data_IF_742099010107
#
_entry.id   IF_742099010107
#
_cell.length_a   1.000
_cell.length_b   1.000
_cell.length_c   1.000
_cell.angle_alpha   90.00
_cell.angle_beta   90.00
_cell.angle_gamma   90.00
#
_symmetry.space_group_name_H-M   'P 1'
#
loop_
_entity.id
_entity.type
_entity.pdbx_description
1 polymer ?
#
# COMPACT_ATOMS: atom_id res chain seq x y z
N UNK A 1 3.70 8.67 15.75
CA UNK A 1 3.02 9.90 16.93
C UNK A 1 1.83 9.58 16.47
N UNK A 2 0.83 9.73 17.91
CA UNK A 2 -0.43 8.85 17.59
C UNK A 2 -1.57 10.45 17.76
N UNK A 3 -1.07 11.33 18.79
CA UNK A 3 -2.25 12.15 18.66
C UNK A 3 -1.18 13.34 18.93
N UNK A 4 -2.34 14.89 19.06
CA UNK A 4 -1.25 16.15 18.75
C UNK A 4 -2.39 17.10 19.30
N UNK A 5 -1.95 18.00 20.19
CA UNK A 5 -2.59 18.87 21.07
C UNK A 5 -2.74 20.09 20.31
N UNK A 6 -3.64 20.99 20.14
CA UNK A 6 -3.50 22.11 19.78
C UNK A 6 -3.73 23.21 20.63
N UNK A 7 -2.59 24.06 20.57
CA UNK A 7 -1.88 25.20 21.69
C UNK A 7 -2.54 26.36 20.87
N UNK A 8 -2.77 26.71 19.58
CA UNK A 8 -3.14 27.93 18.91
C UNK A 8 -3.36 28.38 17.80
N UNK A 9 -4.25 28.88 17.16
CA UNK A 9 -4.37 29.16 15.92
C UNK A 9 -3.86 30.15 15.80
N UNK A 10 -3.04 30.54 14.49
CA UNK A 10 -2.25 31.60 14.01
C UNK A 10 -2.51 32.69 12.88
N UNK A 11 -3.93 31.75 12.27
CA UNK A 11 -4.42 32.27 11.33
C UNK A 11 -5.93 32.38 11.61
N UNK A 12 -6.33 33.70 11.52
CA UNK A 12 -8.61 33.59 12.02
C UNK A 12 -9.12 33.27 10.63
N UNK A 13 -10.42 32.82 11.10
CA UNK A 13 -11.76 32.42 10.10
C UNK A 13 -11.70 33.62 8.99
N UNK A 14 -11.91 33.35 7.77
CA UNK A 14 -11.97 34.51 6.80
C UNK A 14 -10.57 34.81 6.53
N UNK A 15 -9.16 34.77 6.93
CA UNK A 15 -8.04 35.37 6.21
C UNK A 15 -8.05 34.06 4.78
N UNK A 16 -7.19 34.91 3.88
CA UNK A 16 -6.65 34.25 3.31
C UNK A 16 -5.38 33.42 3.59
N UNK A 17 -4.79 32.42 2.79
CA UNK A 17 -3.78 31.48 3.29
C UNK A 17 -3.06 30.76 2.25
N UNK A 18 -1.66 31.35 2.32
CA UNK A 18 -0.97 30.92 1.50
C UNK A 18 -0.03 29.18 1.72
N UNK A 19 -0.04 28.68 0.47
CA UNK A 19 0.75 27.51 0.89
C UNK A 19 1.94 27.59 1.36
N UNK A 20 2.27 26.59 2.37
CA UNK A 20 3.46 27.34 3.35
C UNK A 20 2.98 27.85 4.44
N UNK A 21 2.44 28.80 4.58
CA UNK A 21 1.82 29.35 5.67
C UNK A 21 1.11 29.08 6.93
N UNK A 22 2.08 29.06 7.99
CA UNK A 22 2.04 28.34 9.63
C UNK A 22 0.60 28.37 9.43
N UNK A 23 -0.40 27.57 10.15
CA UNK A 23 -2.17 27.56 10.33
C UNK A 23 -2.32 27.52 11.95
N UNK A 24 -1.83 26.65 12.62
CA UNK A 24 -1.99 26.25 13.83
C UNK A 24 -0.58 25.60 14.92
N UNK A 25 -0.23 25.77 15.73
CA UNK A 25 0.29 24.97 16.68
C UNK A 25 0.16 24.42 16.93
N UNK A 26 0.74 23.03 17.48
CA UNK A 26 0.50 22.29 17.56
C UNK A 26 1.65 21.18 18.91
N UNK A 27 1.27 20.58 19.87
CA UNK A 27 2.21 19.88 20.87
C UNK A 27 1.85 18.49 20.82
N UNK A 28 2.89 17.70 20.83
CA UNK A 28 2.68 16.63 20.83
C UNK A 28 3.74 15.87 22.04
N UNK A 29 3.71 14.83 22.62
CA UNK A 29 4.64 14.24 23.37
C UNK A 29 6.02 14.26 23.09
N UNK A 30 6.71 14.06 21.53
CA UNK A 30 7.91 14.17 21.02
C UNK A 30 8.64 15.38 20.68
N UNK A 31 7.50 16.57 20.29
CA UNK A 31 7.91 17.71 19.48
C UNK A 31 6.79 18.92 19.54
N UNK A 32 7.07 20.10 19.82
CA UNK A 32 5.76 21.13 19.37
C UNK A 32 6.08 21.59 18.33
N UNK A 33 5.33 22.21 16.95
CA UNK A 33 5.63 22.55 15.58
C UNK A 33 4.27 22.91 15.20
N UNK A 34 4.43 23.83 14.17
CA UNK A 34 3.22 24.32 13.94
C UNK A 34 2.82 23.66 12.68
N UNK A 35 1.68 23.46 12.08
CA UNK A 35 0.88 22.91 10.84
C UNK A 35 1.15 24.05 9.54
N UNK A 36 1.76 23.69 8.67
CA UNK A 36 1.77 24.71 7.46
C UNK A 36 0.53 23.84 6.80
N UNK A 37 -0.36 25.11 6.03
CA UNK A 37 -0.81 25.08 4.87
C UNK A 37 -0.18 24.27 3.81
N UNK A 38 -1.44 23.44 3.22
CA UNK A 38 -0.81 22.16 1.85
C UNK A 38 -1.12 23.32 0.76
N UNK A 39 -1.98 23.94 0.82
CA UNK A 39 -2.58 24.66 -0.27
C UNK A 39 -3.42 26.09 0.33
N UNK A 40 -3.19 27.03 -1.01
CA UNK A 40 -3.55 28.21 -0.62
C UNK A 40 -5.06 28.39 -0.87
N UNK A 41 -6.30 29.82 -0.19
CA UNK A 41 -7.22 30.01 -0.07
C UNK A 41 -7.96 30.89 0.47
N UNK A 42 -9.13 30.38 1.58
CA UNK A 42 -9.46 31.03 2.22
C UNK A 42 -9.53 30.22 3.89
N UNK A 43 -9.03 30.45 4.87
CA UNK A 43 -9.43 29.62 6.46
C UNK A 43 -10.58 29.57 6.57
N UNK A 44 -11.51 28.93 5.84
CA UNK A 44 -13.14 29.07 6.01
C UNK A 44 -13.95 28.07 7.51
N UNK A 45 -13.28 27.59 7.98
CA UNK A 45 -13.46 27.30 9.24
C UNK A 45 -12.85 26.40 10.18
N UNK A 46 -12.66 27.13 11.30
CA UNK A 46 -11.69 25.73 12.45
C UNK A 46 -12.65 24.96 12.94
N UNK A 47 -12.29 23.45 12.80
CA UNK A 47 -12.88 22.60 12.81
C UNK A 47 -12.39 21.76 14.58
N UNK A 48 -11.26 21.91 14.51
CA UNK A 48 -10.33 21.50 16.25
C UNK A 48 -9.99 23.53 16.73
N UNK A 49 -10.75 23.01 18.59
CA UNK A 49 -10.32 24.44 19.04
C UNK A 49 -8.91 24.35 19.85
N UNK A 50 -8.91 25.40 20.45
CA UNK A 50 -7.88 25.15 21.18
C UNK A 50 -7.78 24.27 22.48
N UNK A 51 -6.86 24.03 22.83
CA UNK A 51 -6.85 22.39 23.80
C UNK A 51 -7.20 21.38 23.65
N UNK A 52 -7.83 21.29 22.60
CA UNK A 52 -8.43 20.04 21.90
C UNK A 52 -7.02 19.16 21.33
N UNK A 53 -6.94 17.83 22.29
CA UNK A 53 -6.32 16.94 21.74
C UNK A 53 -6.59 16.01 20.59
N UNK A 54 -6.52 15.65 19.54
CA UNK A 54 -6.65 15.01 18.42
C UNK A 54 -5.63 13.94 18.00
N UNK A 55 -6.18 12.82 17.37
CA UNK A 55 -5.45 11.59 17.19
C UNK A 55 -4.90 12.46 15.47
N UNK A 56 -3.31 11.99 15.39
CA UNK A 56 -3.38 11.78 13.98
C UNK A 56 -4.03 11.92 13.17
N UNK A 57 -4.08 12.90 11.82
CA UNK A 57 -4.86 12.92 10.46
C UNK A 57 -6.50 13.26 10.88
N UNK A 58 -6.81 13.87 11.89
CA UNK A 58 -7.65 14.70 12.07
C UNK A 58 -7.90 15.44 11.50
N UNK A 59 -8.98 16.31 11.45
CA UNK A 59 -9.80 17.56 10.68
C UNK A 59 -9.27 18.71 11.44
N UNK A 60 -8.68 19.32 11.09
CA UNK A 60 -8.20 20.83 12.03
C UNK A 60 -8.71 21.70 11.52
N UNK A 61 -8.77 22.39 10.27
CA UNK A 61 -9.83 23.06 9.52
C UNK A 61 -10.02 22.74 8.21
N UNK A 62 -11.27 24.25 7.41
CA UNK A 62 -10.94 23.86 6.38
C UNK A 62 -10.93 24.86 5.59
N UNK A 63 -9.95 24.91 3.96
CA UNK A 63 -9.48 26.15 3.73
C UNK A 63 -10.44 25.80 2.25
N UNK A 64 -10.90 26.70 1.56
CA UNK A 64 -11.16 26.32 0.31
C UNK A 64 -11.66 27.75 -0.18
N UNK A 65 -12.06 28.23 -1.72
CA UNK A 65 -12.15 29.12 -2.46
C UNK A 65 -13.32 29.64 -1.96
N UNK A 66 -13.35 31.05 -2.23
CA UNK A 66 -14.13 32.21 -1.55
C UNK A 66 -15.79 32.04 -2.16
N UNK A 67 -15.77 31.10 -2.98
CA UNK A 67 -17.09 30.66 -3.95
C UNK A 67 -17.66 29.14 -3.04
N UNK A 68 -17.00 28.59 -2.37
CA UNK A 68 -17.08 27.88 -1.53
C UNK A 68 -18.37 27.78 -0.62
N UNK A 69 -19.65 27.28 -0.57
CA UNK A 69 -20.83 27.57 0.42
C UNK A 69 -20.82 27.25 1.82
N UNK A 70 -21.12 27.33 2.60
CA UNK A 70 -21.44 26.99 3.96
C UNK A 70 -22.19 25.17 3.85
N UNK A 71 -22.85 25.25 2.97
CA UNK A 71 -23.41 23.91 2.95
C UNK A 71 -22.47 22.69 2.34
N UNK A 72 -21.91 23.02 1.27
CA UNK A 72 -20.48 22.47 0.96
C UNK A 72 -19.45 22.11 2.06
N UNK A 73 -19.19 23.32 2.87
CA UNK A 73 -18.26 22.75 3.99
C UNK A 73 -18.92 22.02 4.56
N UNK A 74 -20.00 21.79 5.62
CA UNK A 74 -20.70 21.30 6.36
C UNK A 74 -20.82 19.86 5.74
N UNK A 75 -21.72 19.48 4.26
CA UNK A 75 -21.34 18.50 3.67
C UNK A 75 -19.75 17.22 3.76
N UNK A 76 -18.66 18.80 3.54
CA UNK A 76 -17.42 17.82 3.61
C UNK A 76 -16.85 17.16 4.70
N UNK A 77 -17.23 18.46 5.85
CA UNK A 77 -16.87 17.90 7.21
C UNK A 77 -17.65 16.57 7.72
N UNK A 78 -18.93 16.80 7.50
CA UNK A 78 -19.62 15.37 7.87
C UNK A 78 -19.07 13.86 7.22
N UNK A 79 -18.77 14.30 5.30
CA UNK A 79 -18.17 12.82 4.88
C UNK A 79 -16.86 12.42 6.12
N UNK A 80 -16.14 13.42 6.36
CA UNK A 80 -14.68 13.24 6.22
C UNK A 80 -15.21 12.86 7.87
N UNK A 81 -15.84 13.41 8.56
CA UNK A 81 -16.02 12.80 10.42
C UNK A 81 -16.49 11.22 10.25
N UNK A 82 -17.71 10.88 9.45
CA UNK A 82 -18.33 10.00 9.05
C UNK A 82 -17.25 8.88 8.91
N UNK A 83 -16.13 9.33 7.94
CA UNK A 83 -15.58 8.31 6.83
C UNK A 83 -14.13 7.96 7.85
N UNK A 84 -13.90 8.87 9.11
CA UNK A 84 -12.74 9.07 9.89
C UNK A 84 -12.25 7.88 10.67
N UNK A 85 -11.39 7.11 10.55
CA UNK A 85 -11.13 6.25 11.57
C UNK A 85 -9.68 6.60 12.11
N UNK A 86 -9.44 6.79 13.87
CA UNK A 86 -8.67 7.11 14.37
C UNK A 86 -8.03 6.28 14.40
N UNK A 87 -6.08 6.10 13.73
CA UNK A 87 -5.26 5.00 13.99
C UNK A 87 -5.11 4.40 15.31
N UNK A 88 -5.41 3.11 15.72
CA UNK A 88 -5.57 2.75 16.71
C UNK A 88 -4.34 2.67 17.81
N UNK A 89 -4.62 3.37 18.86
CA UNK A 89 -3.40 3.83 19.69
C UNK A 89 -2.75 2.52 19.72
N UNK A 90 -2.98 1.23 19.81
CA UNK A 90 -2.62 -0.22 20.12
C UNK A 90 -1.36 -0.71 18.95
N UNK A 91 -2.28 -0.23 17.49
CA UNK A 91 -1.51 -0.43 16.60
C UNK A 91 0.53 0.20 16.42
N UNK A 92 1.09 -0.95 15.97
CA UNK A 92 2.51 -0.17 16.72
C UNK A 92 1.88 0.49 14.50
N UNK A 93 2.58 1.91 14.68
CA UNK A 93 3.38 1.63 13.06
C UNK A 93 3.83 1.17 12.37
N UNK A 94 4.64 0.20 13.35
CA UNK A 94 5.44 -0.97 12.25
C UNK A 94 3.94 -1.85 11.91
N UNK A 95 3.95 -2.38 11.34
CA UNK A 95 3.43 -3.25 10.71
C UNK A 95 3.84 -4.85 11.80
N UNK A 96 3.84 -6.09 11.79
CA UNK A 96 4.74 -7.07 12.07
C UNK A 96 5.78 -7.20 11.64
N UNK A 97 6.75 -7.48 12.59
CA UNK A 97 8.17 -7.54 12.04
C UNK A 97 8.39 -8.72 10.66
N UNK A 98 8.55 -7.94 10.22
CA UNK A 98 9.03 -8.87 8.97
C UNK A 98 10.28 -9.07 8.66
N UNK A 99 11.05 -10.40 7.87
CA UNK A 99 12.58 -10.33 7.78
C UNK A 99 12.48 -10.00 6.24
N UNK A 100 14.51 -9.74 5.62
CA UNK A 100 15.01 -9.81 4.86
C UNK A 100 16.16 -11.26 4.46
N UNK A 101 15.95 -10.94 2.83
CA UNK A 101 17.11 -12.11 2.70
C UNK A 101 17.90 -11.44 1.17
N UNK A 102 19.25 -11.31 1.60
CA UNK A 102 19.66 -11.29 0.35
C UNK A 102 20.27 -12.29 -0.57
N UNK A 103 19.18 -11.75 -1.74
CA UNK A 103 19.70 -12.46 -2.88
C UNK A 103 20.59 -11.73 -3.97
N UNK A 104 21.41 -12.24 -4.86
CA UNK A 104 22.21 -12.21 -6.27
C UNK A 104 21.54 -10.76 -6.60
N UNK A 105 20.20 -10.95 -7.22
CA UNK A 105 19.25 -9.78 -7.35
C UNK A 105 18.96 -8.75 -6.66
N UNK A 106 18.71 -8.96 -5.09
CA UNK A 106 18.66 -8.03 -4.28
C UNK A 106 18.00 -8.19 -2.90
N UNK A 107 17.56 -7.43 -2.68
CA UNK A 107 17.06 -7.68 -0.87
C UNK A 107 15.64 -7.96 -1.34
N UNK A 108 15.32 -9.31 -0.66
CA UNK A 108 13.52 -9.66 -0.61
C UNK A 108 13.50 -9.21 1.19
N UNK A 109 12.14 -8.69 0.99
CA UNK A 109 11.43 -8.65 2.60
C UNK A 109 10.35 -9.58 2.50
N UNK A 110 10.57 -10.47 3.24
CA UNK A 110 8.95 -11.25 3.49
C UNK A 110 8.91 -11.47 5.08
N UNK A 111 7.41 -11.87 5.48
CA UNK A 111 6.59 -12.29 6.42
C UNK A 111 7.19 -13.55 6.47
N UNK A 112 7.56 -13.97 7.31
CA UNK A 112 7.69 -15.70 8.16
C UNK A 112 6.13 -16.05 9.32
N UNK A 113 5.20 -16.68 8.94
CA UNK A 113 4.83 -17.27 10.41
C UNK A 113 4.52 -19.35 10.20
N UNK A 114 4.16 -19.51 11.43
CA UNK A 114 4.30 -21.06 11.52
C UNK A 114 5.43 -21.43 11.95
N UNK A 115 5.50 -22.66 12.85
CA UNK A 115 6.59 -23.78 13.19
C UNK A 115 6.88 -25.17 12.94
N UNK A 116 6.20 -25.73 12.10
CA UNK A 116 5.53 -26.77 11.85
C UNK A 116 5.10 -27.22 10.47
N UNK A 117 5.13 -28.42 9.77
CA UNK A 117 4.16 -28.88 8.61
C UNK A 117 4.88 -28.40 7.38
N UNK A 118 4.36 -28.32 6.43
CA UNK A 118 4.67 -27.80 4.55
C UNK A 118 5.06 -26.79 4.76
N UNK A 119 5.88 -26.68 3.69
CA UNK A 119 6.31 -24.95 3.45
C UNK A 119 5.31 -24.18 2.49
N UNK A 120 4.81 -23.66 2.53
CA UNK A 120 3.83 -22.59 1.86
C UNK A 120 4.26 -21.14 1.52
N UNK A 121 4.53 -20.57 -0.03
CA UNK A 121 5.35 -19.80 -0.39
C UNK A 121 3.58 -18.72 -1.18
N UNK A 122 3.54 -17.70 -0.71
CA UNK A 122 2.22 -16.55 -1.48
C UNK A 122 2.83 -15.73 -2.14
N UNK A 123 2.77 -15.72 -3.74
CA UNK A 123 3.41 -14.57 -4.07
C UNK A 123 2.21 -13.11 -4.39
N UNK A 124 2.39 -12.14 -4.15
CA UNK A 124 1.37 -11.35 -4.61
C UNK A 124 0.70 -10.95 -5.91
N UNK A 125 -0.27 -9.92 -6.48
CA UNK A 125 -0.53 -9.96 -7.31
C UNK A 125 0.37 -8.75 -8.15
N UNK A 126 -0.19 -8.02 -9.10
CA UNK A 126 0.50 -6.71 -9.38
C UNK A 126 0.20 -5.33 -9.00
N UNK A 127 1.34 -5.05 -8.47
CA UNK A 127 1.03 -3.10 -7.48
C UNK A 127 0.46 -3.40 -5.68
N UNK A 128 0.84 -4.80 -5.95
CA UNK A 128 0.40 -5.90 -4.29
C UNK A 128 1.76 -5.94 -3.21
N UNK A 129 2.04 -6.12 -2.28
CA UNK A 129 2.55 -6.13 -1.16
C UNK A 129 2.07 -7.73 -0.49
N UNK A 130 3.06 -8.02 0.47
CA UNK A 130 3.12 -8.88 1.35
C UNK A 130 1.28 -9.23 2.15
N UNK A 131 0.89 -7.89 2.71
CA UNK A 131 -0.14 -7.37 3.69
C UNK A 131 -1.41 -7.81 2.67
N UNK A 132 -1.30 -8.14 1.54
CA UNK A 132 -2.37 -8.92 0.56
C UNK A 132 -2.89 -9.78 1.31
N UNK A 133 -2.05 -11.04 1.93
CA UNK A 133 -2.15 -12.28 2.05
C UNK A 133 -2.21 -11.89 3.87
N UNK A 134 -1.92 -10.91 4.12
CA UNK A 134 -2.67 -10.43 5.92
C UNK A 134 -3.79 -11.60 6.68
N UNK A 135 -5.05 -11.76 5.83
CA UNK A 135 -6.11 -12.48 6.74
C UNK A 135 -5.71 -13.78 5.95
N UNK A 136 -5.11 -14.35 4.81
CA UNK A 136 -4.71 -15.88 4.89
C UNK A 136 -3.84 -16.09 5.37
N UNK A 137 -2.47 -15.75 5.79
CA UNK A 137 -1.41 -16.06 6.35
C UNK A 137 -1.17 -16.78 7.76
N UNK A 138 -2.20 -16.00 8.65
CA UNK A 138 -2.68 -16.84 9.84
C UNK A 138 -3.47 -17.97 9.94
N UNK A 139 -4.29 -18.50 9.37
CA UNK A 139 -4.98 -19.47 9.17
C UNK A 139 -4.33 -20.41 8.57
N UNK A 140 -3.36 -20.38 7.42
CA UNK A 140 -2.74 -21.03 7.19
C UNK A 140 -1.20 -21.43 7.78
N UNK A 141 -0.87 -20.56 8.64
CA UNK A 141 0.50 -20.73 9.38
C UNK A 141 0.13 -21.55 11.03
N UNK A 142 -1.43 -21.92 11.08
CA UNK A 142 -1.93 -23.09 11.98
C UNK A 142 -1.24 -24.35 11.58
N UNK A 143 -1.26 -24.92 10.82
CA UNK A 143 -0.52 -25.98 9.72
C UNK A 143 0.58 -26.16 9.36
N UNK A 144 1.05 -25.14 9.04
CA UNK A 144 2.10 -24.66 7.93
C UNK A 144 3.16 -23.91 8.19
N UNK A 145 4.16 -23.91 7.55
CA UNK A 145 4.90 -22.74 7.67
C UNK A 145 5.21 -22.01 6.56
N UNK A 146 4.48 -20.68 6.72
CA UNK A 146 4.04 -19.73 5.71
C UNK A 146 5.21 -18.66 5.15
N UNK A 147 5.39 -18.14 4.40
CA UNK A 147 6.44 -17.21 3.69
C UNK A 147 4.86 -16.12 3.07
N UNK A 148 5.03 -14.60 2.96
CA UNK A 148 4.33 -13.93 2.34
C UNK A 148 5.39 -13.02 1.86
N UNK A 149 5.78 -12.89 0.60
CA UNK A 149 6.48 -12.36 0.01
C UNK A 149 6.46 -10.23 -0.66
N UNK A 150 7.18 -9.90 -0.40
CA UNK A 150 7.23 -8.61 -1.13
C UNK A 150 7.97 -9.02 -2.62
N UNK A 151 6.75 -8.64 -3.73
CA UNK A 151 8.16 -9.53 -4.67
C UNK A 151 8.84 -8.25 -5.07
N UNK A 152 9.97 -8.25 -6.58
CA UNK A 152 10.64 -7.15 -6.76
C UNK A 152 9.98 -6.08 -7.60
N UNK A 153 10.24 -4.88 -6.86
CA UNK A 153 9.64 -3.55 -7.48
C UNK A 153 8.39 -3.25 -6.80
N UNK A 154 8.21 -4.06 -5.31
CA UNK A 154 7.16 -4.18 -4.80
C UNK A 154 7.67 -3.79 -3.15
N UNK A 155 6.69 -3.41 -2.17
CA UNK A 155 7.16 -3.33 -1.15
C UNK A 155 8.04 -2.50 -0.50
N UNK A 156 8.68 -3.68 0.28
CA UNK A 156 9.88 -3.35 1.21
C UNK A 156 11.10 -3.83 0.48
N UNK A 157 11.11 -5.24 -0.37
CA UNK A 157 12.13 -6.04 -1.66
C UNK A 157 13.00 -4.70 -2.48
N UNK A 158 13.46 -5.11 -3.23
CA UNK A 158 14.51 -4.52 -3.92
C UNK A 158 13.98 -3.99 -5.55
N UNK A 159 14.21 -2.64 -6.20
CA UNK A 159 13.31 -2.12 -6.64
C UNK A 159 14.00 -2.77 -8.24
N UNK A 160 15.03 -2.87 -8.27
CA UNK A 160 15.58 -3.99 -9.53
C UNK A 160 14.72 -5.11 -9.76
N UNK A 161 14.35 -5.04 -11.07
CA UNK A 161 13.67 -6.17 -11.12
C UNK A 161 14.29 -6.68 -12.62
N UNK A 162 15.38 -6.36 -12.68
CA UNK A 162 16.03 -7.37 -13.96
C UNK A 162 15.06 -6.53 -15.94
N UNK A 163 14.64 -7.43 -16.29
CA UNK A 163 13.67 -7.13 -17.47
C UNK A 163 12.53 -7.06 -17.13
N UNK A 164 11.68 -7.97 -16.03
CA UNK A 164 11.05 -7.23 -15.49
C UNK A 164 10.15 -8.80 -15.76
N UNK A 165 10.52 -9.51 -16.65
CA UNK A 165 9.79 -10.72 -17.07
C UNK A 165 9.56 -11.88 -15.82
N UNK A 166 8.70 -12.74 -16.81
CA UNK A 166 7.62 -13.82 -15.27
C UNK A 166 9.22 -15.09 -15.37
N UNK A 167 9.65 -15.42 -15.85
CA UNK A 167 10.94 -16.23 -15.73
C UNK A 167 12.06 -15.13 -14.96
N UNK A 168 12.25 -14.16 -14.74
CA UNK A 168 13.01 -13.03 -13.64
C UNK A 168 12.32 -13.35 -12.10
N UNK A 169 11.11 -13.71 -12.03
CA UNK A 169 10.20 -13.57 -11.11
C UNK A 169 9.99 -14.88 -10.32
N UNK A 170 10.42 -16.05 -10.83
CA UNK A 170 10.95 -17.25 -10.91
C UNK A 170 12.20 -17.76 -10.19
N UNK A 171 12.92 -17.30 -11.11
CA UNK A 171 14.17 -17.45 -10.73
C UNK A 171 14.53 -17.05 -9.30
N UNK A 172 14.13 -15.20 -9.00
CA UNK A 172 14.06 -15.11 -7.51
C UNK A 172 13.63 -15.65 -7.08
N UNK A 173 12.19 -16.63 -6.81
CA UNK A 173 11.67 -17.76 -5.88
C UNK A 173 12.44 -18.45 -5.94
N UNK A 174 13.21 -19.30 -6.77
CA UNK A 174 14.34 -19.97 -6.53
C UNK A 174 15.31 -20.18 -5.87
N UNK A 175 15.80 -18.83 -6.13
CA UNK A 175 16.94 -17.94 -5.16
C UNK A 175 16.52 -18.06 -4.04
N UNK A 176 15.25 -17.57 -3.93
CA UNK A 176 14.69 -17.36 -2.07
C UNK A 176 14.31 -18.38 -1.70
N UNK A 177 13.92 -19.68 -2.34
CA UNK A 177 13.60 -20.72 -1.75
C UNK A 177 15.25 -21.02 -1.41
N UNK A 178 16.47 -21.66 -2.29
CA UNK A 178 17.67 -21.96 -1.72
C UNK A 178 18.21 -20.99 -0.68
N UNK A 179 18.16 -19.87 -0.45
CA UNK A 179 18.77 -18.89 0.72
C UNK A 179 18.16 -19.54 2.22
N UNK A 180 17.31 -19.70 1.67
CA UNK A 180 16.55 -19.67 2.86
C UNK A 180 16.18 -21.73 2.99
N UNK A 181 17.01 -22.54 2.85
CA UNK A 181 16.80 -23.91 2.87
C UNK A 181 15.48 -24.89 2.95
N UNK A 182 14.62 -24.02 1.84
CA UNK A 182 13.52 -24.60 1.22
C UNK A 182 13.25 -25.31 0.10
N UNK A 183 13.10 -26.87 0.54
CA UNK A 183 13.68 -27.89 -0.43
C UNK A 183 12.26 -27.75 -1.32
N UNK A 184 10.88 -28.10 -1.06
CA UNK A 184 10.04 -27.69 -1.75
C UNK A 184 9.04 -26.60 -1.21
N UNK A 185 8.43 -26.51 -2.11
CA UNK A 185 7.11 -25.88 -1.22
C UNK A 185 5.49 -25.60 -2.00
N UNK A 186 4.46 -25.69 -1.18
CA UNK A 186 3.33 -25.06 -2.09
C UNK A 186 2.82 -23.67 -2.39
N UNK A 187 2.89 -23.49 -3.47
CA UNK A 187 2.41 -22.41 -4.30
C UNK A 187 1.48 -21.60 -3.96
N UNK A 188 1.24 -20.24 -3.70
CA UNK A 188 -0.38 -20.00 -3.45
C UNK A 188 -0.24 -18.76 -4.01
N UNK A 189 -0.86 -18.70 -5.70
CA UNK A 189 -0.68 -17.56 -6.10
C UNK A 189 -1.88 -16.62 -6.78
N UNK A 190 -1.75 -15.21 -6.04
CA UNK A 190 -3.05 -14.06 -7.05
C UNK A 190 -2.26 -13.56 -7.84
N UNK A 191 -2.93 -13.27 -8.79
CA UNK A 191 -3.53 -12.68 -10.41
C UNK A 191 -1.95 -12.94 -10.39
N UNK A 192 -1.04 -11.63 -10.58
CA UNK A 192 0.46 -12.11 -11.47
C UNK A 192 1.06 -12.90 -10.70
N UNK A 193 0.90 -13.36 -9.22
CA UNK A 193 1.65 -14.35 -8.96
C UNK A 193 1.20 -15.44 -9.25
N UNK A 194 -0.22 -15.96 -9.38
CA UNK A 194 -0.20 -16.83 -10.17
C UNK A 194 0.44 -17.58 -10.95
N UNK A 195 0.36 -16.13 -12.47
CA UNK A 195 1.46 -16.43 -13.46
C UNK A 195 3.05 -16.85 -13.01
N UNK A 196 3.23 -15.78 -11.70
CA UNK A 196 4.76 -16.55 -11.33
C UNK A 196 4.97 -18.12 -10.86
N UNK A 197 4.14 -18.36 -9.84
CA UNK A 197 4.09 -19.43 -9.61
C UNK A 197 4.01 -20.56 -10.62
N UNK A 198 3.33 -20.29 -11.52
CA UNK A 198 3.21 -21.18 -12.67
C UNK A 198 4.45 -21.08 -13.87
N UNK A 199 5.01 -20.43 -14.36
CA UNK A 199 6.24 -20.37 -14.32
C UNK A 199 7.21 -20.52 -13.85
N UNK A 200 7.38 -20.54 -12.62
CA UNK A 200 7.79 -21.53 -11.64
C UNK A 200 7.48 -22.61 -11.59
N UNK A 201 6.76 -23.40 -11.39
CA UNK A 201 6.28 -24.77 -11.79
C UNK A 201 6.83 -25.28 -12.38
N UNK A 202 6.79 -25.29 -13.71
CA UNK A 202 7.17 -24.87 -14.95
C UNK A 202 8.71 -25.32 -15.07
N UNK A 203 9.34 -24.92 -14.63
CA UNK A 203 11.05 -24.75 -14.75
C UNK A 203 11.11 -25.22 -13.23
N UNK A 204 10.78 -25.36 -12.37
CA UNK A 204 11.44 -26.42 -11.61
C UNK A 204 10.25 -26.73 -10.66
N UNK A 205 9.82 -28.28 -11.40
CA UNK A 205 8.96 -28.88 -10.80
C UNK A 205 8.79 -30.28 -9.46
N UNK A 206 10.41 -30.20 -9.16
CA UNK A 206 10.86 -30.93 -8.08
C UNK A 206 11.39 -29.81 -6.76
N UNK A 207 10.95 -28.63 -6.94
CA UNK A 207 10.87 -27.56 -5.84
C UNK A 207 9.07 -27.48 -5.90
N UNK A 208 8.64 -28.17 -6.35
CA UNK A 208 7.09 -27.49 -6.12
C UNK A 208 5.93 -28.41 -5.49
N UNK A 209 5.40 -28.16 -4.51
CA UNK A 209 4.56 -29.48 -4.23
C UNK A 209 3.06 -29.60 -4.89
N UNK A 210 2.32 -28.40 -4.98
CA UNK A 210 1.38 -27.98 -5.45
C UNK A 210 1.58 -26.64 -5.95
N UNK A 211 0.39 -26.43 -6.53
CA UNK A 211 -0.32 -24.97 -6.86
C UNK A 211 -1.92 -24.71 -6.63
N UNK A 212 -1.83 -23.33 -5.98
CA UNK A 212 -3.25 -22.97 -6.08
C UNK A 212 -3.33 -21.51 -6.35
N UNK A 213 -4.06 -21.35 -7.49
CA UNK A 213 -4.06 -20.23 -8.62
C UNK A 213 -5.61 -19.55 -7.87
N UNK A 214 -5.44 -18.18 -7.36
CA UNK A 214 -6.36 -17.06 -6.81
C UNK A 214 -6.57 -16.08 -8.34
N UNK A 215 -7.77 -15.88 -9.05
CA UNK A 215 -7.51 -14.77 -10.24
C UNK A 215 -6.46 -14.91 -10.99
N UNK A 216 -5.75 -16.02 -11.13
CA UNK A 216 -4.18 -16.08 -11.97
C UNK A 216 -4.15 -15.54 -13.45
N UNK A 217 -2.98 -14.57 -13.61
CA UNK A 217 -2.58 -13.50 -14.94
C UNK A 217 -2.22 -15.31 -15.77
N UNK A 218 -1.96 -15.27 -16.72
CA UNK A 218 -1.13 -16.59 -17.37
C UNK A 218 -2.27 -17.62 -18.02
N UNK A 219 -3.17 -17.40 -17.55
CA UNK A 219 -4.29 -18.68 -18.32
C UNK A 219 -5.24 -17.95 -19.35
N UNK A 220 -5.11 -17.05 -19.80
CA UNK A 220 -5.59 -16.36 -20.86
C UNK A 220 -5.42 -15.11 -21.66
N UNK A 221 -5.20 -14.39 -22.36
CA UNK A 221 -5.36 -13.06 -22.98
C UNK A 221 -6.08 -11.52 -22.31
N UNK A 222 -7.12 -11.82 -21.41
CA UNK A 222 -7.40 -10.96 -20.87
C UNK A 222 -6.85 -10.55 -19.36
N UNK A 223 -6.56 -9.31 -19.51
CA UNK A 223 -6.14 -8.12 -18.43
C UNK A 223 -6.90 -7.08 -18.29
N UNK A 224 -7.11 -6.37 -17.26
CA UNK A 224 -7.87 -5.30 -17.25
C UNK A 224 -6.55 -3.63 -17.26
N UNK A 225 -6.09 -3.85 -18.75
CA UNK A 225 -5.11 -2.94 -18.50
C UNK A 225 -5.28 -1.63 -18.45
N UNK A 226 -6.72 -1.11 -18.19
CA UNK A 226 -7.19 0.35 -17.71
C UNK A 226 -6.76 0.16 -16.14
N UNK A 227 -6.74 -0.99 -15.68
CA UNK A 227 -6.51 -0.73 -14.06
C UNK A 227 -4.86 -0.73 -14.05
N UNK A 228 -4.21 -1.85 -14.95
CA UNK A 228 -2.66 -1.88 -14.81
C UNK A 228 -1.97 -0.30 -15.33
N UNK A 229 -2.30 0.07 -16.47
CA UNK A 229 -1.74 1.58 -16.55
C UNK A 229 -1.91 2.74 -15.88
N UNK A 230 -3.34 2.95 -15.55
CA UNK A 230 -4.38 3.87 -14.05
C UNK A 230 -3.10 3.62 -13.22
N UNK A 231 -2.85 2.65 -12.41
CA UNK A 231 -2.45 1.93 -11.32
C UNK A 231 -1.29 2.81 -11.43
N UNK A 232 0.13 1.81 -12.57
CA UNK A 232 1.39 2.55 -12.95
C UNK A 232 1.46 4.54 -12.45
N UNK A 233 0.86 4.88 -13.41
CA UNK A 233 0.86 6.33 -13.66
C UNK A 233 0.01 7.04 -12.43
N UNK A 234 -1.28 6.74 -12.08
CA UNK A 234 -1.54 7.76 -10.69
C UNK A 234 -0.63 7.90 -10.01
N UNK A 235 -0.46 9.44 -9.51
CA UNK A 235 0.39 10.39 -8.83
C UNK A 235 -0.54 10.88 -7.62
N UNK A 236 -2.07 11.40 -7.58
CA UNK A 236 -2.82 11.90 -6.50
C UNK A 236 -4.07 10.79 -6.41
N UNK A 237 -4.12 11.18 -4.77
CA UNK A 237 -5.85 10.16 -4.61
C UNK A 237 -6.99 10.09 -5.48
N UNK A 238 -7.45 11.09 -6.23
CA UNK A 238 -8.29 11.49 -7.09
C UNK A 238 -8.03 10.70 -8.26
N UNK A 239 -6.51 10.50 -8.69
CA UNK A 239 -6.69 9.28 -10.03
C UNK A 239 -6.54 7.79 -9.50
N UNK A 240 -6.03 8.12 -8.63
CA UNK A 240 -5.53 6.23 -8.09
C UNK A 240 -6.78 5.58 -7.40
N UNK A 241 -7.89 6.31 -7.18
CA UNK A 241 -9.37 5.84 -6.04
C UNK A 241 -10.16 5.22 -7.42
N UNK A 242 -10.10 5.76 -8.63
CA UNK A 242 -11.04 4.63 -9.39
C UNK A 242 -10.13 3.35 -9.89
N UNK A 243 -8.98 3.51 -10.24
CA UNK A 243 -8.18 2.00 -9.96
C UNK A 243 -8.28 0.96 -9.11
N UNK A 244 -8.29 1.32 -7.36
CA UNK A 244 -8.73 0.55 -6.46
C UNK A 244 -10.15 0.59 -6.24
N UNK A 245 -11.03 1.04 -6.89
CA UNK A 245 -12.34 0.52 -6.78
C UNK A 245 -12.75 -0.52 -7.43
N UNK A 246 -11.92 -0.88 -8.62
CA UNK A 246 -11.71 -2.47 -9.19
C UNK A 246 -11.51 -3.79 -8.30
N UNK A 247 -10.82 -3.49 -7.82
CA UNK A 247 -10.80 -4.29 -6.53
C UNK A 247 -11.28 -4.83 -5.54
N UNK A 248 -12.33 -4.06 -4.91
CA UNK A 248 -12.93 -4.51 -3.84
C UNK A 248 -14.75 -4.60 -4.12
N UNK A 249 -15.15 -5.43 -3.64
CA UNK A 249 -16.60 -5.75 -3.95
C UNK A 249 -17.35 -5.08 -3.08
N UNK A 250 -16.71 -4.26 -2.28
CA UNK A 250 -17.82 -3.36 -1.02
C UNK A 250 -16.46 -2.13 -1.05
N UNK A 251 -17.25 -0.94 -2.06
CA UNK A 251 -16.01 0.39 -2.20
C UNK A 251 -16.09 1.06 -0.94
N UNK A 252 -16.73 0.65 -0.01
CA UNK A 252 -16.59 2.07 1.21
C UNK A 252 -15.61 1.12 2.16
N UNK A 253 -14.77 0.18 1.94
CA UNK A 253 -13.47 -0.24 2.09
C UNK A 253 -12.27 0.56 1.42
N UNK A 254 -12.70 1.46 0.53
CA UNK A 254 -11.59 2.11 0.10
C UNK A 254 -11.78 3.17 0.85
N UNK A 255 -11.00 3.33 2.22
CA UNK A 255 -10.93 4.45 2.76
C UNK A 255 -9.96 5.47 2.39
N UNK A 256 -10.03 6.85 2.60
CA UNK A 256 -8.89 7.81 2.72
C UNK A 256 -7.49 7.38 2.91
N UNK A 257 -7.66 6.69 3.91
CA UNK A 257 -6.08 6.18 4.59
C UNK A 257 -5.35 5.01 3.47
N UNK A 258 -6.43 4.44 3.26
CA UNK A 258 -5.91 3.58 2.05
C UNK A 258 -5.10 3.92 0.99
N UNK A 259 -6.09 4.60 0.56
CA UNK A 259 -5.38 5.30 -1.14
C UNK A 259 -4.41 6.18 -0.83
N UNK A 260 -4.11 6.78 0.58
CA UNK A 260 -2.75 7.68 1.46
C UNK A 260 -1.64 5.88 1.09
N UNK A 261 -1.93 5.72 1.93
CA UNK A 261 -1.04 4.28 2.07
C UNK A 261 -0.53 3.91 0.72
N UNK A 262 -1.55 3.45 0.07
CA UNK A 262 -0.81 3.19 -1.38
C UNK A 262 -0.39 3.90 -2.06
N UNK A 263 -0.53 5.41 -1.96
CA UNK A 263 0.36 6.34 -2.57
C UNK A 263 1.74 6.47 -1.77
N UNK A 264 1.67 6.39 -0.50
CA UNK A 264 3.11 6.01 -0.13
C UNK A 264 3.83 4.99 -0.59
N UNK A 265 3.56 3.86 -0.91
CA UNK A 265 4.23 3.46 -1.11
C UNK A 265 4.84 3.86 -2.77
N UNK A 266 3.68 4.12 -3.75
CA UNK A 266 4.06 4.32 -4.98
C UNK A 266 5.20 5.72 -5.13
N UNK A 267 5.28 6.18 -3.88
CA UNK A 267 6.30 7.37 -3.98
C UNK A 267 7.72 6.92 -3.76
N UNK A 268 7.63 5.58 -3.02
CA UNK A 268 9.39 5.06 -2.72
C UNK A 268 10.23 5.32 -4.23
N UNK A 269 10.79 5.88 -3.71
CA UNK A 269 12.24 5.18 -4.94
C UNK A 269 12.10 4.10 -5.88
N UNK A 270 12.14 4.81 -7.34
CA UNK A 270 12.24 3.09 -7.84
C UNK A 270 11.60 2.43 -8.24
N UNK A 271 10.02 3.13 -7.74
CA UNK A 271 8.76 1.81 -7.57
C UNK A 271 7.97 2.63 -8.53
N UNK A 272 7.94 3.66 -9.31
CA UNK A 272 7.27 3.74 -10.67
C UNK A 272 8.52 2.88 -11.74
N UNK A 273 9.39 3.33 -11.50
CA UNK A 273 10.11 2.59 -12.86
C UNK A 273 10.06 1.07 -12.74
N UNK A 274 9.79 0.83 -11.68
CA UNK A 274 9.87 -1.01 -11.59
C UNK A 274 8.53 -1.48 -11.98
N UNK A 275 7.91 -0.95 -11.70
CA UNK A 275 5.83 -0.85 -12.26
C UNK A 275 5.64 -0.98 -13.12
N UNK A 276 6.63 0.13 -14.12
CA UNK A 276 6.32 0.38 -15.41
C UNK A 276 6.70 -0.28 -16.11
N UNK A 277 8.27 -1.15 -16.00
CA UNK A 277 9.11 -2.00 -16.29
C UNK A 277 8.24 -3.85 -16.50
N UNK A 278 7.66 -3.87 -15.35
CA UNK A 278 7.03 -5.47 -15.09
C UNK A 278 6.25 -5.28 -15.62
N UNK A 279 5.12 -3.89 -15.94
CA UNK A 279 4.07 -3.64 -16.40
C UNK A 279 3.96 -3.79 -17.87
N UNK A 280 5.64 -3.30 -18.75
CA UNK A 280 5.81 -3.18 -19.90
C UNK A 280 5.94 -4.51 -20.45
N UNK A 281 6.56 -5.91 -19.82
CA UNK A 281 6.94 -6.49 -19.89
C UNK A 281 5.62 -8.13 -20.10
N UNK A 282 4.89 -7.82 -18.96
CA UNK A 282 4.47 -8.98 -18.53
C UNK A 282 2.75 -8.73 -19.12
N UNK A 283 2.06 -7.31 -19.49
CA UNK A 283 0.99 -6.78 -19.97
C UNK A 283 1.10 -6.25 -21.28
N UNK A 284 1.82 -6.29 -22.26
CA UNK A 284 1.80 -5.18 -23.12
C UNK A 284 0.77 -5.45 -24.18
N UNK A 285 0.53 -3.80 -23.84
CA UNK A 285 -0.48 -3.11 -24.60
C UNK A 285 -2.00 -3.56 -23.79
N UNK A 286 -2.10 -3.65 -22.40
CA UNK A 286 -3.18 -4.06 -21.54
C UNK A 286 -3.82 -5.48 -21.65
N UNK A 287 -3.29 -6.03 -22.12
CA UNK A 287 -3.38 -7.58 -22.55
C UNK A 287 -3.01 -9.02 -22.46
#
# INVERSE_FOLDING_TARGET
MKEGKVTGWLIDEGAAVESGAELVDIETEKIAAAVEARHSGVLRRHIAQEDDVLPVGALLAVIAGADATDSEIDAFVADFQASFVPPDPTASEVGEPTDTVDLSGGVIRYLRRGDSGDVVILPHGFGGDLNNWLFTHGPLAAEHVVYALDLPGHGGSTKDVGDGSLEEFADTLSDFMAALDIANAHLVGHSMGGAIALTFALAHPDLTASLTLIGSAGLGAEIDGTYIDGFVHARRRRDLKPHLEKLFSDPSLITRQLVEDVLKYKRLDGVQDALATVAGQLFPGGR
#
